data_IF_958425290537
#
_entry.id   IF_958425290537
#
_cell.length_a   1.000
_cell.length_b   1.000
_cell.length_c   1.000
_cell.angle_alpha   90.00
_cell.angle_beta   90.00
_cell.angle_gamma   90.00
#
_symmetry.space_group_name_H-M   'P 1'
#
loop_
_entity.id
_entity.type
_entity.pdbx_description
1 polymer ?
#
# COMPACT_ATOMS: atom_id res chain seq x y z
N UNK A 1 -22.52 9.26 -2.05
CA UNK A 1 -22.66 8.47 -1.37
C UNK A 1 -21.53 7.96 -0.67
N UNK A 2 -20.55 8.48 -1.44
CA UNK A 2 -19.01 7.81 -0.45
C UNK A 2 -18.87 8.98 0.70
N UNK A 3 -19.56 9.87 0.65
CA UNK A 3 -19.98 10.51 1.83
C UNK A 3 -21.26 10.48 3.14
N UNK A 4 -21.84 9.81 2.64
CA UNK A 4 -22.96 8.61 3.65
C UNK A 4 -22.08 8.12 4.15
N UNK A 5 -21.62 6.68 3.81
CA UNK A 5 -20.81 5.90 4.54
C UNK A 5 -19.82 6.56 5.42
N UNK A 6 -19.08 7.37 5.19
CA UNK A 6 -18.32 8.01 6.07
C UNK A 6 -19.00 8.44 7.05
N UNK A 7 -20.38 9.28 6.82
CA UNK A 7 -21.08 9.61 7.97
C UNK A 7 -21.49 8.53 8.54
N UNK A 8 -22.25 7.73 8.60
CA UNK A 8 -22.54 6.75 9.27
C UNK A 8 -21.24 5.77 9.67
N UNK A 9 -20.32 5.95 9.67
CA UNK A 9 -19.24 5.09 10.12
C UNK A 9 -18.97 6.39 11.73
N UNK A 10 -19.04 7.53 11.36
CA UNK A 10 -18.92 8.41 11.73
C UNK A 10 -19.48 8.16 13.25
N UNK A 11 -21.27 8.25 13.16
CA UNK A 11 -22.71 8.25 13.46
C UNK A 11 -22.61 7.16 14.20
N UNK A 12 -22.13 6.01 13.78
CA UNK A 12 -22.02 4.33 14.41
C UNK A 12 -22.28 4.51 15.84
N UNK A 13 -21.62 5.32 16.44
CA UNK A 13 -21.59 5.36 18.02
C UNK A 13 -23.18 6.45 18.77
N UNK A 14 -23.79 6.51 17.25
CA UNK A 14 -24.87 7.76 18.02
C UNK A 14 -26.24 7.41 18.24
N UNK A 15 -26.31 6.47 16.69
CA UNK A 15 -27.33 5.91 16.37
C UNK A 15 -28.04 4.64 16.68
N UNK A 16 -28.97 4.44 17.03
CA UNK A 16 -29.87 3.34 17.73
C UNK A 16 -29.01 2.19 16.66
N UNK A 17 -28.79 1.00 16.87
CA UNK A 17 -28.18 -0.44 16.12
C UNK A 17 -28.98 -0.59 14.98
N UNK A 18 -30.66 -0.36 15.13
CA UNK A 18 -31.66 -0.76 14.14
C UNK A 18 -31.13 0.16 12.78
N UNK A 19 -31.50 1.21 13.14
CA UNK A 19 -30.87 2.48 12.09
C UNK A 19 -29.60 2.47 11.21
N UNK A 20 -28.30 1.77 12.02
CA UNK A 20 -27.27 1.41 11.26
C UNK A 20 -27.70 0.60 10.46
N UNK A 21 -28.57 -1.08 10.85
CA UNK A 21 -28.27 -2.43 10.41
C UNK A 21 -29.36 -1.30 9.12
N UNK A 22 -30.24 -0.83 9.02
CA UNK A 22 -31.41 -0.40 7.72
C UNK A 22 -30.92 0.18 6.56
N UNK A 23 -29.87 1.18 7.60
CA UNK A 23 -28.87 1.95 6.42
C UNK A 23 -27.41 0.96 6.06
N UNK A 24 -27.13 0.22 6.18
CA UNK A 24 -26.52 -1.20 5.83
C UNK A 24 -26.63 -1.83 4.90
N UNK A 25 -28.27 -2.23 4.84
CA UNK A 25 -28.82 -3.02 4.03
C UNK A 25 -29.34 -2.18 2.65
N UNK A 26 -29.80 -0.87 2.39
CA UNK A 26 -30.24 0.08 1.92
C UNK A 26 -28.91 0.37 1.01
N UNK A 27 -27.96 0.54 1.39
CA UNK A 27 -26.66 0.69 0.71
C UNK A 27 -25.80 -0.24 -0.04
N UNK A 28 -26.27 -1.27 0.21
CA UNK A 28 -25.94 -2.78 -0.20
C UNK A 28 -26.69 -3.09 -1.28
N UNK A 29 -27.68 -2.90 -1.39
CA UNK A 29 -28.97 -3.15 -2.07
C UNK A 29 -28.39 -2.05 -3.45
N UNK A 30 -27.80 -0.74 -2.57
CA UNK A 30 -28.01 0.07 -3.89
C UNK A 30 -26.66 -0.12 -4.66
N UNK A 31 -25.78 -0.80 -4.24
CA UNK A 31 -24.38 -1.14 -4.94
C UNK A 31 -24.56 -2.39 -5.66
N UNK A 32 -25.60 -3.86 -5.41
CA UNK A 32 -26.25 -4.57 -6.21
C UNK A 32 -26.82 -4.14 -7.44
N UNK A 33 -27.44 -2.93 -7.18
CA UNK A 33 -28.11 -2.32 -8.18
C UNK A 33 -27.10 -1.84 -9.18
N UNK A 34 -26.32 -0.94 -8.88
CA UNK A 34 -25.53 -0.26 -9.59
C UNK A 34 -24.79 -1.21 -10.77
N UNK A 35 -24.31 -2.40 -9.88
CA UNK A 35 -23.20 -3.26 -10.49
C UNK A 35 -23.57 -4.32 -11.27
N UNK A 36 -25.60 -4.61 -10.86
CA UNK A 36 -26.49 -5.06 -12.28
C UNK A 36 -26.95 -4.40 -13.30
N UNK A 37 -27.06 -3.06 -12.81
CA UNK A 37 -27.25 -1.70 -14.36
C UNK A 37 -25.67 -1.85 -15.12
N UNK A 38 -24.80 -1.91 -14.66
CA UNK A 38 -23.25 -1.69 -15.09
C UNK A 38 -23.09 -3.02 -15.82
N UNK A 39 -23.31 -3.90 -15.24
CA UNK A 39 -23.33 -5.28 -15.80
C UNK A 39 -24.11 -5.31 -17.19
N UNK A 40 -25.66 -4.72 -17.12
CA UNK A 40 -26.47 -4.97 -18.13
C UNK A 40 -26.42 -4.22 -19.15
N UNK A 41 -25.68 -3.07 -19.32
CA UNK A 41 -25.57 -1.90 -19.97
C UNK A 41 -23.84 -2.32 -20.49
N UNK A 42 -23.30 -2.96 -19.84
CA UNK A 42 -21.27 -3.33 -20.53
C UNK A 42 -21.17 -4.56 -20.45
N UNK A 43 -22.64 -4.83 -20.80
CA UNK A 43 -21.75 -6.87 -20.68
C UNK A 43 -20.72 -7.45 -19.65
N UNK A 44 -20.82 -8.82 -19.69
CA UNK A 44 -19.47 -9.29 -18.87
C UNK A 44 -17.82 -8.77 -19.24
N UNK A 45 -18.10 -9.07 -20.89
CA UNK A 45 -16.63 -8.60 -20.96
C UNK A 45 -16.19 -7.13 -20.94
N UNK A 46 -16.96 -6.17 -20.86
CA UNK A 46 -16.77 -5.11 -21.26
C UNK A 46 -16.85 -4.36 -19.37
N UNK A 47 -17.19 -5.11 -18.72
CA UNK A 47 -17.66 -4.65 -17.28
C UNK A 47 -16.34 -5.22 -16.53
N UNK A 48 -15.93 -6.31 -16.73
CA UNK A 48 -14.10 -6.81 -16.03
C UNK A 48 -13.19 -6.05 -16.92
N UNK A 49 -13.42 -5.53 -17.96
CA UNK A 49 -12.10 -4.62 -18.25
C UNK A 49 -12.03 -3.44 -18.13
N UNK A 50 -12.74 -2.90 -16.90
CA UNK A 50 -11.93 -1.64 -16.06
C UNK A 50 -11.78 -2.16 -15.07
N UNK A 51 -10.68 -2.01 -14.58
CA UNK A 51 -10.33 -2.19 -13.03
C UNK A 51 -10.84 -1.80 -11.89
N UNK A 52 -11.83 -0.23 -12.22
CA UNK A 52 -12.78 0.05 -11.39
C UNK A 52 -13.80 -0.62 -10.98
N UNK A 53 -14.73 -1.08 -12.09
CA UNK A 53 -15.61 -1.93 -12.10
C UNK A 53 -15.34 -3.74 -11.48
N UNK A 54 -14.11 -4.21 -11.70
CA UNK A 54 -13.71 -4.92 -10.71
C UNK A 54 -13.43 -4.95 -9.41
N UNK A 55 -12.57 -3.93 -8.96
CA UNK A 55 -13.66 -3.66 -7.63
C UNK A 55 -14.30 -3.41 -7.02
N UNK A 56 -15.53 -2.54 -7.91
CA UNK A 56 -16.43 -2.72 -7.46
C UNK A 56 -17.44 -4.18 -7.51
N UNK A 57 -16.87 -4.89 -8.26
CA UNK A 57 -17.32 -6.33 -8.47
C UNK A 57 -17.05 -7.24 -7.01
N UNK A 58 -15.71 -6.96 -6.78
CA UNK A 58 -14.96 -8.05 -5.75
C UNK A 58 -15.19 -7.02 -4.08
N UNK A 59 -15.85 -5.99 -3.79
CA UNK A 59 -16.58 -5.38 -2.80
C UNK A 59 -17.95 -5.74 -2.40
N UNK A 60 -18.87 -6.21 -3.88
CA UNK A 60 -20.47 -6.73 -3.55
C UNK A 60 -19.44 -8.14 -3.22
N UNK A 61 -18.97 -8.67 -4.15
CA UNK A 61 -19.36 -10.17 -3.91
C UNK A 61 -18.54 -10.86 -2.52
N UNK A 62 -17.76 -10.00 -2.15
CA UNK A 62 -17.33 -10.10 -0.56
C UNK A 62 -18.37 -10.04 0.18
N UNK A 63 -18.79 -8.75 -0.08
CA UNK A 63 -20.10 -8.26 1.36
C UNK A 63 -21.25 -9.20 1.23
N UNK A 64 -21.54 -9.60 -0.04
CA UNK A 64 -22.84 -11.32 0.01
C UNK A 64 -22.15 -12.26 0.66
N UNK A 65 -20.76 -12.92 0.75
CA UNK A 65 -20.31 -13.69 1.31
C UNK A 65 -20.08 -13.85 2.45
N UNK A 66 -19.75 -12.59 3.55
CA UNK A 66 -19.82 -12.36 4.56
C UNK A 66 -21.16 -12.13 5.67
N UNK A 67 -22.29 -12.02 4.41
CA UNK A 67 -23.91 -11.98 4.60
C UNK A 67 -24.03 -13.61 4.74
N UNK A 68 -23.70 -14.64 3.67
CA UNK A 68 -23.99 -15.88 4.46
C UNK A 68 -23.17 -16.73 5.10
N UNK A 69 -22.10 -16.42 5.51
CA UNK A 69 -21.40 -17.14 6.70
C UNK A 69 -21.85 -17.08 7.57
N UNK A 70 -23.06 -17.56 8.03
CA UNK A 70 -23.61 -17.38 9.27
C UNK A 70 -22.69 -17.64 10.87
N UNK A 71 -21.60 -18.32 10.48
CA UNK A 71 -20.42 -18.43 11.85
C UNK A 71 -19.78 -17.70 11.84
N UNK A 72 -19.38 -16.92 11.40
CA UNK A 72 -18.42 -15.41 11.48
C UNK A 72 -19.34 -14.11 12.24
N UNK A 73 -20.43 -14.38 12.91
CA UNK A 73 -21.78 -13.36 12.84
C UNK A 73 -21.81 -12.29 14.05
N UNK A 74 -20.64 -12.50 15.31
CA UNK A 74 -20.40 -11.73 16.11
C UNK A 74 -19.58 -10.42 15.44
N UNK A 75 -18.66 -10.55 14.67
CA UNK A 75 -17.75 -9.33 14.10
C UNK A 75 -18.18 -8.52 12.69
N UNK A 76 -19.45 -9.95 12.64
CA UNK A 76 -19.56 -9.59 10.73
C UNK A 76 -19.97 -7.98 10.49
N UNK A 77 -20.95 -7.31 11.20
CA UNK A 77 -21.33 -6.39 10.93
C UNK A 77 -20.75 -5.35 10.88
N UNK A 78 -19.45 -5.07 11.97
CA UNK A 78 -17.95 -4.39 11.82
C UNK A 78 -17.12 -4.48 10.65
N UNK A 79 -16.98 -5.30 10.28
CA UNK A 79 -16.45 -5.87 9.41
C UNK A 79 -17.32 -5.75 7.98
N UNK A 80 -18.24 -5.52 7.30
CA UNK A 80 -18.93 -4.82 6.60
C UNK A 80 -18.65 -3.19 6.35
N UNK A 81 -19.00 -3.10 7.67
CA UNK A 81 -18.45 -1.19 7.60
C UNK A 81 -17.01 -0.90 7.13
N UNK A 82 -15.88 -2.16 7.47
CA UNK A 82 -14.99 -1.59 6.92
C UNK A 82 -14.71 -1.83 5.87
N UNK A 83 -15.18 -3.04 4.99
CA UNK A 83 -15.58 -3.03 3.07
C UNK A 83 -16.08 -1.82 2.83
N UNK A 84 -17.20 -0.99 3.03
CA UNK A 84 -17.38 0.66 2.85
C UNK A 84 -16.55 1.52 2.69
N UNK A 85 -15.52 1.22 3.47
CA UNK A 85 -14.22 2.33 3.33
C UNK A 85 -12.99 2.06 2.31
N UNK A 86 -13.42 0.88 1.39
CA UNK A 86 -12.94 0.58 0.35
C UNK A 86 -13.52 0.86 -1.02
N UNK A 87 -14.69 1.25 -0.45
CA UNK A 87 -15.23 2.54 -1.68
C UNK A 87 -14.77 3.91 -1.79
N UNK A 88 -14.03 3.78 -0.40
CA UNK A 88 -13.19 5.52 -0.28
C UNK A 88 -12.04 5.45 -1.46
N UNK A 89 -11.42 4.06 -2.38
CA UNK A 89 -10.84 4.05 -3.56
C UNK A 89 -11.40 4.80 -4.53
N UNK A 90 -13.13 4.62 -4.38
CA UNK A 90 -12.93 5.35 -5.55
C UNK A 90 -13.25 7.01 -5.70
N UNK A 91 -12.63 7.64 -4.60
CA UNK A 91 -12.31 9.09 -4.48
C UNK A 91 -10.78 9.26 -5.12
N UNK A 92 -10.36 8.34 -5.17
CA UNK A 92 -8.65 8.00 -6.09
C UNK A 92 -9.01 8.61 -7.73
N UNK A 93 -10.36 8.33 -7.95
CA UNK A 93 -10.57 8.73 -9.56
C UNK A 93 -11.12 10.15 -9.49
N UNK A 94 -11.16 11.02 -8.26
CA UNK A 94 -11.38 12.48 -8.39
C UNK A 94 -10.26 13.02 -8.11
N UNK A 95 -8.90 13.08 -8.05
CA UNK A 95 -7.89 12.75 -8.12
C UNK A 95 -7.12 13.06 -9.47
N UNK A 96 -6.75 14.58 -10.40
CA UNK A 96 -6.22 14.50 -11.58
C UNK A 96 -4.83 13.62 -11.46
N UNK A 97 -4.44 13.13 -12.59
CA UNK A 97 -3.67 12.40 -12.79
C UNK A 97 -3.23 10.86 -11.84
N UNK A 98 -4.25 10.34 -10.92
CA UNK A 98 -3.94 9.32 -10.13
C UNK A 98 -3.73 8.09 -10.90
N UNK A 99 -4.08 8.06 -11.94
CA UNK A 99 -3.50 6.51 -12.55
C UNK A 99 -2.28 7.24 -13.46
N UNK A 100 -1.69 8.16 -13.22
CA UNK A 100 0.05 8.53 -13.27
C UNK A 100 0.96 7.84 -12.07
N UNK A 101 -0.01 8.61 -11.06
CA UNK A 101 0.92 8.61 -9.90
C UNK A 101 0.82 6.85 -9.47
N UNK A 102 -0.40 6.25 -9.28
CA UNK A 102 -0.63 4.79 -9.19
C UNK A 102 0.57 4.21 -9.92
N UNK A 103 0.79 4.66 -11.52
CA UNK A 103 1.47 3.44 -12.66
C UNK A 103 3.12 4.20 -11.83
N UNK A 104 3.43 5.21 -11.39
CA UNK A 104 4.66 5.60 -10.88
C UNK A 104 5.15 4.87 -9.60
N UNK A 105 4.14 4.12 -8.63
CA UNK A 105 4.18 3.57 -7.79
C UNK A 105 4.79 2.20 -7.45
N UNK A 106 3.69 1.79 -8.70
CA UNK A 106 3.65 0.55 -9.16
C UNK A 106 5.02 -0.26 -9.76
N UNK A 107 5.61 0.95 -10.97
CA UNK A 107 6.64 0.72 -11.10
C UNK A 107 8.16 0.89 -10.16
N UNK A 108 8.08 1.76 -8.75
CA UNK A 108 9.07 1.61 -7.85
C UNK A 108 8.95 0.92 -6.68
N UNK A 109 7.85 0.55 -6.84
CA UNK A 109 7.48 -1.04 -5.95
C UNK A 109 8.29 -2.37 -6.90
N UNK A 110 7.95 -2.56 -8.06
CA UNK A 110 8.69 -3.25 -9.01
C UNK A 110 10.44 -3.74 -9.23
N UNK A 111 10.91 -2.05 -9.02
CA UNK A 111 12.12 -1.76 -8.94
C UNK A 111 12.98 -1.98 -7.92
N UNK A 112 12.09 -1.85 -6.68
CA UNK A 112 12.46 -1.75 -5.37
C UNK A 112 12.12 -3.44 -4.74
N UNK A 113 12.01 -4.38 -5.74
CA UNK A 113 11.31 -5.92 -5.15
C UNK A 113 12.76 -6.09 -4.67
N UNK A 114 14.11 -6.09 -5.14
CA UNK A 114 14.90 -7.21 -4.66
C UNK A 114 15.38 -6.61 -3.17
N UNK A 115 15.86 -5.66 -3.00
CA UNK A 115 15.78 -5.08 -1.37
C UNK A 115 14.11 -5.19 -0.67
N UNK A 116 13.09 -5.30 -1.30
CA UNK A 116 12.02 -5.68 0.08
C UNK A 116 11.67 -7.03 0.10
N UNK A 117 12.66 -7.98 -0.54
CA UNK A 117 13.26 -9.16 -0.54
C UNK A 117 14.35 -9.00 0.67
N UNK A 118 15.30 -8.43 0.39
CA UNK A 118 15.92 -8.88 1.44
C UNK A 118 15.57 -7.93 2.53
N UNK A 119 14.59 -7.33 2.83
CA UNK A 119 14.05 -6.91 4.13
C UNK A 119 12.97 -8.17 4.62
N UNK A 120 12.63 -8.90 3.92
CA UNK A 120 12.03 -9.53 4.35
C UNK A 120 12.54 -10.70 4.67
N UNK A 121 13.38 -11.31 4.28
CA UNK A 121 14.78 -12.05 4.67
C UNK A 121 15.42 -11.73 5.93
N UNK A 122 15.64 -10.52 6.15
CA UNK A 122 16.30 -10.10 7.00
C UNK A 122 15.15 -10.13 8.41
N UNK A 123 13.87 -10.24 8.19
CA UNK A 123 12.74 -9.63 9.22
C UNK A 123 12.63 -11.47 9.64
N UNK A 124 12.32 -12.34 8.99
CA UNK A 124 12.66 -13.28 9.08
C UNK A 124 13.67 -14.43 9.71
N UNK A 125 15.20 -13.94 9.32
CA UNK A 125 15.92 -14.25 10.16
C UNK A 125 16.07 -13.90 11.55
N UNK A 126 16.11 -12.34 11.88
CA UNK A 126 16.02 -11.72 13.11
C UNK A 126 15.09 -12.49 13.78
N UNK A 127 13.84 -12.45 13.05
CA UNK A 127 12.51 -12.93 14.15
C UNK A 127 12.68 -14.65 15.02
N UNK A 128 13.79 -15.46 13.78
CA UNK A 128 13.53 -16.45 14.12
C UNK A 128 15.04 -16.16 15.37
N UNK A 129 16.14 -15.81 14.95
CA UNK A 129 17.02 -15.99 16.06
C UNK A 129 16.71 -14.99 17.10
N UNK A 130 15.76 -14.54 17.69
CA UNK A 130 15.50 -13.43 18.75
C UNK A 130 14.58 -14.82 19.36
N UNK A 131 13.43 -15.09 18.39
CA UNK A 131 13.24 -16.67 18.84
C UNK A 131 13.71 -17.38 19.52
N UNK A 132 14.88 -18.04 18.91
CA UNK A 132 15.63 -19.22 19.52
C UNK A 132 16.80 -18.75 20.48
N UNK A 133 17.12 -17.41 20.65
CA UNK A 133 18.01 -17.08 21.63
C UNK A 133 17.56 -16.30 22.78
N UNK A 134 15.92 -15.69 22.98
CA UNK A 134 15.05 -15.12 23.79
C UNK A 134 13.76 -15.31 24.50
N UNK A 135 13.43 -16.26 23.83
CA UNK A 135 12.01 -16.61 24.17
C UNK A 135 11.45 -17.67 24.90
N UNK A 136 12.71 -17.96 25.64
CA UNK A 136 12.24 -18.22 26.81
C UNK A 136 12.50 -17.24 28.15
N UNK A 137 13.26 -16.38 28.08
CA UNK A 137 13.46 -15.41 28.54
C UNK A 137 12.48 -14.08 28.55
N UNK A 138 11.91 -13.59 27.41
CA UNK A 138 11.32 -12.89 27.09
C UNK A 138 10.13 -13.34 26.31
N UNK A 139 9.37 -14.38 26.92
CA UNK A 139 8.32 -14.89 26.14
C UNK A 139 6.94 -13.74 25.05
N UNK A 140 6.70 -12.52 25.82
CA UNK A 140 5.98 -11.53 25.58
C UNK A 140 6.20 -11.13 23.90
N UNK A 141 7.62 -11.04 24.36
CA UNK A 141 8.39 -10.43 22.51
C UNK A 141 8.51 -11.49 21.55
N UNK A 142 9.27 -12.70 21.88
CA UNK A 142 10.09 -13.72 21.42
C UNK A 142 9.32 -15.12 21.50
N UNK A 143 8.52 -15.36 22.16
CA UNK A 143 7.73 -16.39 23.19
C UNK A 143 7.39 -17.54 21.69
N UNK A 144 6.65 -17.13 20.48
CA UNK A 144 6.53 -17.93 19.16
C UNK A 144 7.20 -16.93 18.58
N UNK A 145 7.52 -17.19 17.01
CA UNK A 145 7.96 -16.81 15.76
C UNK A 145 6.92 -16.11 15.34
N UNK A 146 5.58 -15.66 15.32
CA UNK A 146 5.03 -14.51 14.73
C UNK A 146 5.01 -13.21 16.34
N UNK A 147 5.22 -13.73 17.25
CA UNK A 147 5.48 -12.37 18.31
C UNK A 147 7.01 -11.92 18.19
N UNK A 148 7.91 -12.78 17.85
CA UNK A 148 9.24 -12.15 17.65
C UNK A 148 9.32 -11.75 16.10
N UNK A 149 8.66 -12.13 14.78
CA UNK A 149 8.23 -11.52 14.02
C UNK A 149 7.86 -9.81 14.21
N UNK A 150 6.57 -9.63 14.62
CA UNK A 150 6.14 -8.34 15.13
C UNK A 150 7.35 -7.59 16.27
N UNK A 151 7.61 -7.92 17.06
CA UNK A 151 8.82 -7.36 17.82
C UNK A 151 9.98 -6.47 16.67
N UNK A 152 10.71 -7.63 15.87
CA UNK A 152 11.38 -7.41 15.07
C UNK A 152 10.88 -6.51 13.98
N UNK A 153 9.68 -6.44 13.67
CA UNK A 153 8.89 -5.23 12.85
C UNK A 153 8.70 -4.14 12.87
N UNK A 154 8.72 -3.47 14.52
CA UNK A 154 8.58 -2.96 15.30
C UNK A 154 10.07 -2.16 15.50
N UNK A 155 10.80 -2.58 15.69
CA UNK A 155 12.65 -2.72 15.71
C UNK A 155 12.67 -2.06 14.39
N UNK A 156 12.87 -2.75 13.19
CA UNK A 156 12.90 -2.31 11.97
C UNK A 156 12.62 -0.67 11.69
N UNK A 157 11.06 -0.97 12.11
CA UNK A 157 10.10 0.94 11.80
C UNK A 157 10.51 1.78 13.09
N UNK A 158 11.72 1.47 13.75
CA UNK A 158 12.41 2.14 14.81
C UNK A 158 11.25 2.51 15.84
N UNK A 159 9.94 2.03 15.67
CA UNK A 159 9.32 2.20 16.40
C UNK A 159 9.37 1.55 17.80
N UNK A 160 9.31 1.92 19.15
CA UNK A 160 9.20 1.54 20.61
C UNK A 160 10.80 0.05 20.84
N UNK A 161 11.55 0.42 20.07
CA UNK A 161 12.70 -0.19 19.86
C UNK A 161 12.89 -0.58 21.88
N UNK A 162 13.01 0.61 22.23
CA UNK A 162 13.47 0.51 23.74
C UNK A 162 12.52 -0.37 24.61
N UNK A 163 11.44 -0.56 24.40
CA UNK A 163 10.89 -1.96 25.23
C UNK A 163 10.95 -3.21 25.40
N UNK A 164 11.46 -3.67 24.13
CA UNK A 164 12.30 -5.22 24.43
C UNK A 164 14.11 -4.81 25.41
N UNK A 165 15.07 -3.86 25.68
CA UNK A 165 15.53 -4.21 26.21
C UNK A 165 15.41 -3.26 27.97
N UNK A 166 14.29 -2.35 27.96
CA UNK A 166 13.67 -2.32 29.35
C UNK A 166 12.74 -3.54 29.79
N UNK A 167 12.15 -4.79 28.98
CA UNK A 167 11.34 -5.45 29.77
C UNK A 167 13.03 -6.87 30.15
N UNK A 168 14.30 -6.83 29.89
CA UNK A 168 15.26 -7.44 29.69
C UNK A 168 15.61 -6.79 30.96
N UNK A 169 16.35 -5.85 31.55
CA UNK A 169 16.37 -5.06 32.29
C UNK A 169 15.51 -5.32 33.76
N UNK A 170 14.25 -5.62 33.50
CA UNK A 170 13.44 -6.54 34.52
C UNK A 170 13.81 -8.09 35.08
N UNK A 171 14.63 -8.19 34.65
CA UNK A 171 15.58 -10.08 34.51
C UNK A 171 16.76 -9.63 35.21
N UNK A 172 16.92 -10.15 36.61
CA UNK A 172 17.86 -10.46 37.54
C UNK A 172 18.98 -10.65 36.87
N UNK A 173 19.04 -10.85 35.08
CA UNK A 173 20.14 -11.70 34.72
C UNK A 173 20.94 -10.40 33.43
N UNK A 174 22.03 -10.03 34.06
CA UNK A 174 23.42 -9.13 33.75
C UNK A 174 23.42 -9.59 32.38
N UNK A 175 24.13 -11.12 31.80
CA UNK A 175 24.08 -11.23 30.61
C UNK A 175 22.87 -11.51 29.28
N UNK A 176 22.09 -11.51 29.86
CA UNK A 176 20.62 -11.69 29.20
C UNK A 176 20.16 -10.22 28.88
N UNK A 177 20.54 -9.00 29.69
CA UNK A 177 20.51 -7.76 29.32
C UNK A 177 21.52 -7.42 28.23
N UNK A 178 22.67 -7.57 28.81
CA UNK A 178 23.87 -6.94 27.37
C UNK A 178 23.54 -7.84 26.07
N UNK A 179 23.08 -8.78 26.42
CA UNK A 179 22.98 -9.38 24.68
C UNK A 179 21.79 -9.35 23.85
N UNK A 180 20.78 -9.01 24.80
CA UNK A 180 19.68 -8.08 24.59
C UNK A 180 19.45 -7.09 23.61
N UNK A 181 19.91 -6.12 24.38
CA UNK A 181 20.91 -4.97 23.90
C UNK A 181 21.50 -4.87 22.69
N UNK A 182 22.81 -5.57 22.47
CA UNK A 182 23.55 -5.93 21.67
C UNK A 182 23.04 -6.28 20.39
N UNK A 183 21.27 -7.43 20.62
CA UNK A 183 20.78 -7.99 19.30
C UNK A 183 20.10 -6.81 18.90
N UNK A 184 19.35 -5.87 20.02
CA UNK A 184 18.68 -5.11 19.50
C UNK A 184 18.99 -3.98 18.62
N UNK A 185 19.57 -3.24 19.07
CA UNK A 185 21.58 -2.33 18.25
C UNK A 185 21.47 -3.10 17.08
N UNK A 186 22.02 -4.24 16.96
CA UNK A 186 22.25 -4.68 15.68
C UNK A 186 21.29 -4.90 14.89
N UNK A 187 19.88 -5.22 15.17
CA UNK A 187 18.89 -5.36 14.51
C UNK A 187 18.30 -3.78 13.91
N UNK A 188 18.30 -2.90 14.71
CA UNK A 188 18.75 -1.43 14.58
C UNK A 188 19.13 -1.03 13.60
N UNK A 189 20.29 -1.40 13.35
CA UNK A 189 21.38 -0.62 12.44
C UNK A 189 21.04 -1.37 11.32
N UNK A 190 21.10 -2.62 11.72
CA UNK A 190 21.13 -3.17 10.02
C UNK A 190 19.99 -3.46 9.16
N UNK A 191 18.18 -3.79 9.97
CA UNK A 191 16.75 -3.59 9.38
C UNK A 191 16.10 -1.87 9.11
N UNK A 192 16.25 -1.42 10.53
CA UNK A 192 16.12 -0.12 10.48
C UNK A 192 16.41 0.92 9.64
N UNK A 193 17.82 1.18 9.98
CA UNK A 193 18.37 2.35 9.32
C UNK A 193 19.55 2.12 8.08
N UNK A 194 20.07 1.05 7.85
CA UNK A 194 20.50 0.82 6.52
C UNK A 194 19.33 0.40 5.83
N UNK A 195 18.88 -0.90 6.06
CA UNK A 195 18.02 -1.63 4.60
C UNK A 195 16.83 -0.50 4.94
N UNK A 196 16.11 -0.02 5.58
CA UNK A 196 14.98 1.29 5.07
C UNK A 196 15.54 2.13 4.38
N UNK A 197 16.57 2.66 4.75
CA UNK A 197 16.96 3.95 3.97
C UNK A 197 17.37 3.66 2.48
N UNK A 198 18.07 2.06 2.32
CA UNK A 198 18.62 1.83 1.21
C UNK A 198 16.93 1.96 0.31
N UNK A 199 16.30 0.99 0.95
CA UNK A 199 14.48 0.56 0.84
C UNK A 199 13.98 1.97 -0.08
N UNK A 200 14.32 3.23 0.73
CA UNK A 200 13.70 4.51 0.38
C UNK A 200 14.70 5.21 -0.86
N UNK A 201 15.57 5.13 -0.54
CA UNK A 201 16.93 6.12 -1.58
C UNK A 201 16.42 4.92 -3.14
N UNK A 202 15.96 3.93 -2.96
CA UNK A 202 15.71 3.17 -4.58
C UNK A 202 14.51 3.49 -5.19
N UNK A 203 13.35 3.86 -3.67
CA UNK A 203 12.16 3.81 -4.51
C UNK A 203 12.36 5.76 -4.95
N UNK A 204 12.59 6.53 -4.29
CA UNK A 204 13.06 7.78 -4.31
C UNK A 204 13.51 7.75 -5.75
N UNK A 205 14.58 7.28 -6.32
CA UNK A 205 15.38 6.92 -7.48
C UNK A 205 14.65 6.91 -8.52
N UNK A 206 13.93 5.75 -8.63
CA UNK A 206 12.52 5.02 -9.77
C UNK A 206 11.87 6.58 -9.84
N UNK A 207 11.35 6.86 -8.77
CA UNK A 207 9.86 7.98 -8.71
C UNK A 207 10.39 9.18 -9.83
N UNK A 208 12.02 9.52 -9.59
CA UNK A 208 12.70 10.57 -9.97
C UNK A 208 12.97 10.27 -11.45
N UNK A 209 13.09 8.89 -11.69
CA UNK A 209 13.70 8.04 -13.26
C UNK A 209 12.14 8.35 -14.59
N UNK A 210 11.18 8.13 -13.82
CA UNK A 210 10.02 8.51 -14.62
C UNK A 210 9.56 9.36 -14.93
N UNK A 211 10.40 11.05 -14.03
CA UNK A 211 9.91 12.30 -14.41
C UNK A 211 11.14 12.89 -15.70
N UNK A 212 12.21 12.00 -15.51
CA UNK A 212 13.51 11.85 -16.39
C UNK A 212 13.16 11.17 -18.06
N UNK A 213 12.02 10.21 -18.07
CA UNK A 213 11.81 9.54 -19.40
C UNK A 213 10.67 10.68 -19.76
N UNK A 214 10.04 10.91 -19.63
CA UNK A 214 9.16 12.13 -20.42
C UNK A 214 9.75 13.23 -20.66
N UNK A 215 10.69 13.92 -20.33
CA UNK A 215 11.05 15.17 -20.19
C UNK A 215 12.60 14.66 -21.30
N UNK A 216 13.00 13.32 -21.54
CA UNK A 216 13.88 12.77 -22.55
C UNK A 216 12.93 12.72 -24.15
N UNK A 217 11.59 12.17 -23.60
CA UNK A 217 11.06 12.13 -24.74
C UNK A 217 10.36 13.37 -25.73
N UNK A 218 9.90 14.23 -24.96
CA UNK A 218 9.86 15.50 -25.07
C UNK A 218 10.75 16.44 -25.28
N UNK A 219 12.02 16.15 -25.09
CA UNK A 219 13.50 16.45 -25.70
C UNK A 219 13.63 16.24 -27.17
N UNK A 220 13.16 14.51 -27.14
CA UNK A 220 13.63 14.21 -28.64
C UNK A 220 12.71 14.54 -29.34
N UNK A 221 11.36 14.89 -29.41
CA UNK A 221 10.80 15.55 -30.21
C UNK A 221 11.58 16.93 -30.65
N UNK A 222 11.52 17.77 -29.51
CA UNK A 222 11.82 19.21 -30.03
C UNK A 222 13.13 19.26 -30.78
N UNK A 223 13.97 18.03 -30.58
CA UNK A 223 14.92 18.04 -31.41
C UNK A 223 14.97 17.41 -32.75
N UNK A 224 13.99 16.93 -32.80
CA UNK A 224 13.41 16.16 -33.89
C UNK A 224 12.10 17.55 -34.95
N UNK A 225 11.86 18.14 -34.51
CA UNK A 225 11.18 19.55 -34.87
C UNK A 225 11.90 20.64 -35.18
N UNK A 226 13.35 21.14 -34.71
CA UNK A 226 14.61 21.83 -35.00
C UNK A 226 14.95 21.33 -36.12
N UNK A 227 15.35 19.84 -36.46
CA UNK A 227 15.86 19.37 -37.21
C UNK A 227 15.35 19.92 -38.73
N UNK A 228 14.02 19.62 -38.70
CA UNK A 228 12.86 19.82 -39.29
C UNK A 228 13.24 21.25 -40.28
N UNK A 229 12.86 22.33 -39.13
CA UNK A 229 12.76 23.63 -39.21
C UNK A 229 14.82 24.40 -39.85
N UNK A 230 15.53 23.94 -39.68
CA UNK A 230 16.81 24.00 -40.07
C UNK A 230 17.13 23.63 -41.60
N UNK A 231 16.62 22.39 -41.84
CA UNK A 231 15.91 22.06 -43.19
C UNK A 231 15.32 22.57 -44.34
N UNK A 232 14.73 23.42 -43.44
CA UNK A 232 13.45 24.74 -44.66
C UNK A 232 14.32 25.55 -44.49
N UNK A 233 15.02 26.21 -43.77
CA UNK A 233 15.48 27.40 -43.36
C UNK A 233 16.79 27.50 -44.78
N UNK A 234 17.51 26.23 -44.39
CA UNK A 234 18.51 25.96 -45.35
C UNK A 234 18.25 25.44 -46.89
N UNK A 235 17.14 25.27 -47.00
CA UNK A 235 16.11 25.53 -48.31
C UNK A 235 15.88 26.38 -48.55
N UNK A 236 15.35 27.61 -48.03
CA UNK A 236 14.74 28.58 -48.19
C UNK A 236 16.47 29.56 -48.55
N UNK A 237 17.60 29.60 -47.99
CA UNK A 237 18.53 30.55 -47.81
C UNK A 237 18.85 29.81 -49.79
N UNK A 238 18.90 28.58 -49.94
CA UNK A 238 19.24 28.76 -51.07
C UNK A 238 18.55 28.93 -52.06
N UNK A 239 17.11 28.74 -52.12
CA UNK A 239 16.32 29.81 -52.95
C UNK A 239 16.43 31.14 -53.12
N UNK A 240 16.89 32.08 -51.92
CA UNK A 240 17.17 33.44 -52.30
C UNK A 240 18.17 33.69 -52.46
N UNK A 241 19.53 32.90 -52.43
CA UNK A 241 20.80 32.69 -52.97
C UNK A 241 21.22 32.25 -54.46
N UNK A 242 20.18 31.90 -55.04
CA UNK A 242 19.68 32.02 -56.77
C UNK A 242 19.24 33.08 -57.16
N UNK A 243 18.54 34.02 -56.36
CA UNK A 243 17.33 35.08 -57.36
C UNK A 243 18.82 36.38 -57.11
#
# INVERSE_FOLDING_TARGET
DTILSVITAFLGNVLEPLVIYLLSWAILIYFMLEACFKLRKLGWKGYIGHAGNRFDFLVVLCSILFVIIPNMAVGSIVYLRLFRVLSLVKIVKLIPDAGHILSGLARAMKASRAILTLLAIQLVFFSLLGFSLFGTYLPNYFGNPLSAMNTIFTIFTVENWGAVPTAAAALDEPFIYYAVNAFVICVLILGGFISLSLANAIFVDEMASDNNDEIMKKMDLLMAENAEIKKVLIHLEKQIGKS
#
